data_IF_032269905995
#
_entry.id   IF_032269905995
#
_cell.length_a   1.000
_cell.length_b   1.000
_cell.length_c   1.000
_cell.angle_alpha   90.00
_cell.angle_beta   90.00
_cell.angle_gamma   90.00
#
_symmetry.space_group_name_H-M   'P 1'
#
loop_
_entity.id
_entity.type
_entity.pdbx_description
1 polymer ?
#
# COMPACT_ATOMS: atom_id res chain seq x y z
N UNK A 1 -20.33 16.72 -6.02
CA UNK A 1 -20.22 15.25 -6.13
C UNK A 1 -21.10 14.38 -6.97
N UNK A 2 -20.63 13.15 -7.32
CA UNK A 2 -21.66 11.98 -7.56
C UNK A 2 -20.78 10.99 -7.52
N UNK A 3 -21.33 9.78 -7.26
CA UNK A 3 -20.55 8.42 -7.38
C UNK A 3 -21.08 7.57 -8.63
N UNK A 4 -19.90 6.88 -9.06
CA UNK A 4 -19.97 5.75 -10.07
C UNK A 4 -19.74 4.89 -10.05
N UNK A 5 -19.64 3.77 -10.39
CA UNK A 5 -19.29 2.30 -10.91
C UNK A 5 -18.35 2.08 -11.63
N UNK A 6 -17.08 1.60 -11.99
CA UNK A 6 -16.75 1.08 -12.86
C UNK A 6 -17.02 -0.20 -13.19
N UNK A 7 -17.34 -0.45 -14.61
CA UNK A 7 -18.07 -1.13 -15.58
C UNK A 7 -16.34 -1.43 -15.85
N UNK A 8 -15.76 -2.97 -16.17
CA UNK A 8 -14.54 -3.12 -16.81
C UNK A 8 -14.92 -3.05 -18.53
N UNK A 9 -14.74 -2.42 -19.78
CA UNK A 9 -14.60 -3.01 -21.08
C UNK A 9 -13.91 -4.45 -21.25
N UNK A 10 -13.78 -4.94 -21.03
CA UNK A 10 -13.88 -6.68 -20.76
C UNK A 10 -13.60 -7.18 -19.50
N UNK A 11 -14.64 -7.90 -19.18
CA UNK A 11 -14.41 -8.53 -17.73
C UNK A 11 -13.49 -10.02 -17.52
N UNK A 12 -12.86 -10.30 -19.05
CA UNK A 12 -12.59 -11.67 -19.28
C UNK A 12 -11.03 -11.63 -18.60
N UNK A 13 -10.19 -10.50 -18.58
CA UNK A 13 -8.59 -10.14 -18.95
C UNK A 13 -8.20 -8.79 -17.64
N UNK A 14 -8.71 -8.47 -17.07
CA UNK A 14 -8.43 -7.34 -16.28
C UNK A 14 -7.79 -6.20 -16.81
N UNK A 15 -9.20 -6.17 -17.58
CA UNK A 15 -8.85 -4.65 -18.39
C UNK A 15 -8.29 -3.02 -17.59
N UNK A 16 -7.43 -2.65 -17.85
CA UNK A 16 -7.33 -1.67 -18.00
C UNK A 16 -8.24 -0.28 -18.33
N UNK A 17 -9.63 -0.51 -19.27
CA UNK A 17 -10.15 0.72 -19.23
C UNK A 17 -11.48 0.12 -19.24
N UNK A 18 -12.60 1.05 -18.30
CA UNK A 18 -13.69 0.93 -18.35
C UNK A 18 -14.58 2.24 -18.63
N UNK A 19 -16.03 1.84 -18.22
CA UNK A 19 -17.07 3.20 -18.36
C UNK A 19 -17.21 3.66 -16.56
N UNK A 20 -17.41 4.54 -16.37
CA UNK A 20 -17.89 5.42 -15.08
C UNK A 20 -19.47 4.66 -15.41
N UNK A 21 -20.27 4.12 -14.87
CA UNK A 21 -21.56 3.86 -14.64
C UNK A 21 -22.08 4.72 -13.37
N UNK A 22 -23.70 5.94 -13.61
CA UNK A 22 -23.73 6.58 -12.63
C UNK A 22 -24.36 5.68 -11.65
N UNK A 23 -24.07 5.50 -10.37
CA UNK A 23 -24.65 5.08 -9.26
C UNK A 23 -26.07 5.85 -8.92
N UNK A 24 -27.65 5.12 -8.71
CA UNK A 24 -28.48 6.39 -8.29
C UNK A 24 -28.42 7.22 -9.51
N UNK A 25 -29.60 8.41 -8.81
CA UNK A 25 -30.47 9.53 -9.81
C UNK A 25 -29.70 10.60 -10.39
N UNK A 26 -28.80 10.93 -9.41
CA UNK A 26 -27.73 12.43 -9.38
C UNK A 26 -26.39 11.47 -9.81
N UNK A 27 -25.82 12.33 -11.07
CA UNK A 27 -25.04 12.59 -11.60
C UNK A 27 -24.02 13.83 -11.68
N UNK A 28 -23.30 14.00 -12.62
CA UNK A 28 -22.21 15.38 -12.07
C UNK A 28 -23.23 15.94 -13.72
N UNK A 29 -23.82 17.35 -13.00
CA UNK A 29 -24.34 17.97 -13.90
C UNK A 29 -23.20 18.78 -14.62
N UNK A 30 -23.49 18.90 -16.05
CA UNK A 30 -22.57 19.72 -17.35
C UNK A 30 -23.13 21.20 -16.70
N UNK A 31 -21.99 22.49 -16.89
CA UNK A 31 -22.06 23.69 -16.48
C UNK A 31 -22.17 24.53 -17.52
N UNK A 32 -21.85 25.31 -17.68
CA UNK A 32 -22.13 26.09 -19.26
C UNK A 32 -21.46 25.45 -20.56
N UNK A 33 -22.22 24.90 -20.81
CA UNK A 33 -21.58 24.46 -22.23
C UNK A 33 -21.09 24.94 -23.42
N UNK A 34 -20.70 26.13 -23.16
CA UNK A 34 -19.99 27.10 -24.06
C UNK A 34 -18.46 27.16 -23.62
N UNK A 35 -18.20 26.60 -22.32
CA UNK A 35 -16.69 26.30 -21.87
C UNK A 35 -16.26 25.34 -21.63
N UNK A 36 -14.82 25.37 -21.68
CA UNK A 36 -14.39 23.88 -21.01
C UNK A 36 -14.51 23.88 -19.56
N UNK A 37 -14.84 22.11 -19.17
CA UNK A 37 -14.73 21.64 -18.20
C UNK A 37 -13.98 20.85 -17.66
N UNK A 38 -13.45 21.05 -16.39
CA UNK A 38 -12.23 20.14 -15.63
C UNK A 38 -12.96 18.40 -15.06
N UNK A 39 -12.69 17.71 -14.83
CA UNK A 39 -13.51 16.58 -14.10
C UNK A 39 -12.08 15.66 -13.29
N UNK A 40 -12.60 15.60 -12.01
CA UNK A 40 -11.91 15.15 -11.66
C UNK A 40 -12.43 13.44 -10.45
N UNK A 41 -11.91 12.67 -10.21
CA UNK A 41 -12.46 11.45 -10.24
C UNK A 41 -11.49 11.62 -9.03
N UNK A 42 -12.09 10.39 -7.86
CA UNK A 42 -10.92 9.74 -6.69
C UNK A 42 -11.59 8.41 -7.03
N UNK A 43 -10.61 7.33 -6.53
CA UNK A 43 -11.26 5.67 -6.58
C UNK A 43 -10.51 5.24 -5.57
N UNK A 44 -11.37 4.61 -4.32
CA UNK A 44 -10.95 4.05 -3.45
C UNK A 44 -12.54 2.54 -2.79
N UNK A 45 -11.52 1.42 -2.57
CA UNK A 45 -12.86 0.22 -1.96
C UNK A 45 -13.01 0.75 -1.27
N UNK A 46 -13.88 1.88 -0.64
CA UNK A 46 -14.82 1.90 0.34
C UNK A 46 -14.52 2.60 1.26
N UNK A 47 -13.25 3.22 1.30
CA UNK A 47 -12.20 3.54 2.31
C UNK A 47 -12.32 5.09 2.20
N UNK A 48 -13.37 6.27 1.78
CA UNK A 48 -13.56 7.51 1.79
C UNK A 48 -14.69 7.87 2.85
N UNK A 49 -14.16 8.23 3.80
CA UNK A 49 -15.05 8.96 5.04
C UNK A 49 -16.03 9.82 4.30
N UNK A 50 -17.13 9.85 3.80
CA UNK A 50 -18.71 10.37 3.71
C UNK A 50 -18.53 11.92 4.37
N UNK A 51 -18.21 12.82 3.59
CA UNK A 51 -18.21 14.23 4.16
C UNK A 51 -16.69 14.65 3.94
N UNK A 52 -15.86 13.63 3.83
CA UNK A 52 -14.54 15.17 3.80
C UNK A 52 -14.19 15.31 2.61
N UNK A 53 -15.06 15.96 1.53
CA UNK A 53 -14.88 16.22 0.26
C UNK A 53 -14.86 17.86 0.56
N UNK A 54 -14.30 18.78 0.34
CA UNK A 54 -14.05 20.51 0.04
C UNK A 54 -13.35 20.60 -1.35
N UNK A 55 -14.88 20.95 -2.35
CA UNK A 55 -14.01 21.06 -3.46
C UNK A 55 -12.86 20.52 -4.55
N UNK A 56 -12.36 20.29 -4.90
CA UNK A 56 -11.26 19.49 -4.87
C UNK A 56 -10.30 18.61 -4.52
N UNK A 57 -10.80 18.64 -3.13
CA UNK A 57 -9.71 17.60 -1.86
C UNK A 57 -10.69 16.72 -1.23
N UNK A 58 -9.73 15.87 -1.33
CA UNK A 58 -10.04 14.47 -0.87
C UNK A 58 -9.56 14.31 0.59
N UNK A 59 -9.99 13.60 1.17
CA UNK A 59 -9.71 13.10 2.77
C UNK A 59 -9.85 11.64 2.07
N UNK A 60 -8.30 11.12 2.63
CA UNK A 60 -8.50 9.54 3.19
C UNK A 60 -7.63 9.04 4.38
N UNK A 61 -7.38 7.74 4.43
CA UNK A 61 -6.54 7.47 5.33
C UNK A 61 -6.15 5.69 5.24
N UNK A 62 -4.47 5.75 5.14
CA UNK A 62 -3.80 4.32 5.31
C UNK A 62 -3.76 3.86 6.26
N UNK A 63 -3.88 3.03 7.16
CA UNK A 63 -4.01 2.64 8.39
C UNK A 63 -2.86 1.84 8.97
N UNK A 64 -2.26 2.09 10.12
CA UNK A 64 -0.96 1.40 10.91
C UNK A 64 -0.98 -0.16 10.41
N UNK A 65 -1.91 -0.32 11.19
CA UNK A 65 -2.73 -1.91 10.85
C UNK A 65 -3.24 -2.40 8.94
N UNK A 66 -2.51 -3.07 8.69
CA UNK A 66 -2.82 -3.71 7.88
C UNK A 66 -2.92 -4.92 7.65
N UNK A 67 -4.61 -5.03 7.05
CA UNK A 67 -4.59 -7.00 7.25
C UNK A 67 -4.51 -7.69 5.81
N UNK A 68 -3.83 -8.74 6.06
CA UNK A 68 -3.49 -10.09 4.88
C UNK A 68 -4.44 -10.47 4.33
N UNK A 69 -4.87 -10.35 3.08
CA UNK A 69 -5.56 -11.33 2.84
C UNK A 69 -5.81 -13.10 2.80
N UNK A 70 -5.24 -13.22 2.42
CA UNK A 70 -5.49 -14.98 1.47
C UNK A 70 -3.92 -15.43 2.10
N UNK A 71 -3.58 -16.58 2.51
CA UNK A 71 -2.11 -16.54 2.36
C UNK A 71 -1.97 -17.36 0.86
N UNK A 72 -1.45 -17.52 -0.20
CA UNK A 72 -1.26 -18.11 -1.77
C UNK A 72 -0.02 -19.11 -1.62
N UNK A 73 0.50 -19.85 -1.81
CA UNK A 73 1.80 -20.67 -2.14
C UNK A 73 2.33 -20.63 -3.87
N UNK A 74 3.21 -20.93 -4.11
CA UNK A 74 3.52 -21.11 -5.55
C UNK A 74 4.97 -21.79 -5.36
N UNK A 75 5.16 -23.00 -6.69
CA UNK A 75 6.19 -23.16 -7.28
C UNK A 75 7.37 -22.29 -7.57
N UNK A 76 8.70 -22.65 -7.95
CA UNK A 76 9.36 -21.89 -8.72
C UNK A 76 8.79 -21.51 -10.16
N UNK A 77 8.07 -22.26 -10.53
CA UNK A 77 7.75 -22.29 -12.36
C UNK A 77 6.19 -20.74 -12.27
N UNK A 78 5.88 -20.64 -11.00
CA UNK A 78 4.71 -19.36 -10.76
C UNK A 78 3.08 -20.20 -10.63
N UNK A 79 3.26 -21.50 -10.64
CA UNK A 79 1.67 -21.95 -10.63
C UNK A 79 1.50 -22.22 -9.01
N UNK A 80 0.30 -22.12 -8.72
CA UNK A 80 -0.32 -22.10 -7.07
C UNK A 80 0.12 -23.84 -7.00
N UNK A 81 0.85 -24.34 -5.52
CA UNK A 81 1.20 -25.37 -5.16
C UNK A 81 1.64 -25.06 -3.65
N UNK A 82 0.48 -25.82 -2.94
CA UNK A 82 0.35 -25.94 -1.16
C UNK A 82 1.73 -26.36 -0.67
N UNK A 83 2.84 -26.90 -1.19
CA UNK A 83 3.95 -27.45 -1.16
C UNK A 83 5.16 -26.66 -1.74
N UNK A 84 4.77 -25.17 -2.52
CA UNK A 84 5.56 -24.47 -3.09
C UNK A 84 6.90 -23.61 -2.25
N UNK A 85 7.70 -22.86 -2.40
CA UNK A 85 8.99 -22.46 -2.14
C UNK A 85 8.35 -21.10 -1.88
N UNK A 86 7.34 -19.97 -2.45
CA UNK A 86 7.17 -18.54 -2.30
C UNK A 86 5.76 -18.91 -2.01
N UNK A 87 5.65 -17.57 -0.92
CA UNK A 87 4.41 -17.93 -0.77
C UNK A 87 3.82 -15.95 -0.20
N UNK A 88 2.96 -15.83 -0.31
CA UNK A 88 2.45 -14.20 -0.80
C UNK A 88 0.96 -14.37 0.22
N UNK A 89 1.03 -13.67 0.90
CA UNK A 89 -0.03 -12.43 1.55
C UNK A 89 -0.56 -12.04 0.38
N UNK A 90 -1.77 -12.02 0.72
CA UNK A 90 -2.44 -11.33 -0.83
C UNK A 90 -2.79 -9.48 -0.13
N UNK A 91 -2.31 -8.62 -0.50
CA UNK A 91 -2.93 -7.13 0.44
C UNK A 91 -4.42 -6.91 0.14
N UNK A 92 -4.81 -6.38 0.66
CA UNK A 92 -6.43 -5.41 1.14
C UNK A 92 -5.86 -4.58 0.06
N UNK A 93 -6.67 -4.62 -1.11
CA UNK A 93 -6.85 -3.31 -2.52
C UNK A 93 -7.17 -2.38 -2.16
N UNK A 94 -7.93 -2.14 -1.18
CA UNK A 94 -9.09 -1.28 -0.69
C UNK A 94 -8.20 -0.06 -0.18
N UNK A 95 -6.44 -0.08 0.20
CA UNK A 95 -5.78 0.54 -0.12
C UNK A 95 -4.95 1.09 -0.96
N UNK A 96 -5.60 0.86 -2.40
CA UNK A 96 -5.02 1.33 -3.58
C UNK A 96 -5.84 2.28 -4.08
N UNK A 97 -5.45 3.29 -3.99
CA UNK A 97 -6.38 4.80 -3.95
C UNK A 97 -5.88 5.12 -5.19
N UNK A 98 -6.75 6.38 -6.14
CA UNK A 98 -6.00 6.40 -7.19
C UNK A 98 -7.04 7.32 -7.60
N UNK A 99 -6.55 8.84 -7.64
CA UNK A 99 -6.78 9.98 -8.84
C UNK A 99 -6.79 9.98 -10.18
N UNK A 100 -7.83 10.70 -10.36
CA UNK A 100 -8.65 10.65 -12.16
C UNK A 100 -8.85 12.32 -12.47
N UNK A 101 -8.13 12.40 -13.55
CA UNK A 101 -8.60 13.93 -13.96
C UNK A 101 -8.92 13.74 -15.46
N UNK A 102 -9.70 14.42 -16.18
CA UNK A 102 -10.38 14.49 -17.93
C UNK A 102 -10.56 15.94 -17.78
N UNK A 103 -10.42 16.18 -19.13
CA UNK A 103 -10.90 17.61 -19.52
C UNK A 103 -11.88 17.81 -20.20
N UNK A 104 -12.94 17.84 -20.54
CA UNK A 104 -13.82 18.13 -21.85
C UNK A 104 -13.89 19.97 -22.25
N UNK A 105 -13.83 19.81 -23.71
CA UNK A 105 -13.62 20.77 -24.46
C UNK A 105 -15.09 21.10 -25.22
N UNK A 106 -15.78 21.93 -25.65
CA UNK A 106 -17.03 22.38 -26.65
C UNK A 106 -16.37 22.21 -27.64
N UNK A 107 -17.53 21.79 -28.56
CA UNK A 107 -17.39 21.02 -29.71
C UNK A 107 -17.16 19.57 -29.78
N UNK A 108 -16.28 18.84 -28.79
CA UNK A 108 -16.43 17.33 -28.92
C UNK A 108 -16.84 16.39 -28.27
N UNK A 109 -16.67 15.35 -28.83
CA UNK A 109 -17.58 14.53 -28.33
C UNK A 109 -18.21 14.13 -27.02
N UNK A 110 -19.39 13.89 -26.41
CA UNK A 110 -19.86 13.98 -25.19
C UNK A 110 -19.43 12.97 -23.99
N UNK A 111 -18.44 12.71 -24.15
CA UNK A 111 -17.68 11.44 -23.26
C UNK A 111 -16.77 12.28 -22.88
N UNK A 112 -16.03 12.20 -21.59
CA UNK A 112 -14.80 12.71 -20.85
C UNK A 112 -13.92 11.39 -20.41
N UNK A 113 -12.92 10.95 -20.87
CA UNK A 113 -11.60 10.51 -20.91
C UNK A 113 -11.14 10.38 -19.73
N UNK A 114 -11.12 10.16 -18.81
CA UNK A 114 -10.47 10.11 -17.72
C UNK A 114 -9.25 9.37 -17.24
N UNK A 115 -7.77 9.79 -16.76
CA UNK A 115 -6.90 9.11 -17.08
C UNK A 115 -6.92 9.19 -15.05
N UNK A 116 -6.74 7.75 -14.55
CA UNK A 116 -6.35 7.33 -13.28
C UNK A 116 -5.20 7.21 -12.67
N UNK A 117 -4.26 7.37 -12.24
CA UNK A 117 -3.15 7.44 -11.57
C UNK A 117 -2.91 6.97 -9.92
N UNK A 118 -2.03 6.29 -9.52
CA UNK A 118 -2.38 5.60 -8.25
C UNK A 118 -1.58 6.59 -7.74
N UNK A 119 -2.22 7.04 -5.86
CA UNK A 119 -1.85 8.58 -5.01
C UNK A 119 -1.39 7.44 -4.36
N UNK A 120 -0.63 6.48 -3.89
CA UNK A 120 -0.08 5.48 -2.83
C UNK A 120 0.79 5.17 -3.60
N UNK A 121 1.61 4.39 -2.86
CA UNK A 121 2.96 3.65 -3.09
C UNK A 121 3.03 2.24 -2.73
N UNK A 122 3.50 1.17 -2.93
CA UNK A 122 3.73 0.10 -2.86
C UNK A 122 5.32 -0.54 -1.89
N UNK A 123 5.05 -1.04 -0.72
CA UNK A 123 6.50 -1.37 -0.49
C UNK A 123 6.27 -3.45 -0.50
N UNK A 124 6.79 -3.06 -1.25
CA UNK A 124 6.89 -5.20 -1.91
C UNK A 124 8.71 -5.91 -0.79
N UNK A 125 7.89 -6.63 0.84
CA UNK A 125 9.01 -7.26 1.21
C UNK A 125 9.34 -8.26 0.94
N UNK A 126 10.07 -8.72 0.72
CA UNK A 126 10.56 -10.45 0.68
C UNK A 126 11.34 -10.84 1.64
N UNK A 127 10.62 -11.43 2.49
CA UNK A 127 11.71 -12.34 3.72
C UNK A 127 11.45 -13.21 3.28
N UNK A 128 13.31 -13.85 3.67
CA UNK A 128 13.58 -15.17 2.99
C UNK A 128 13.28 -16.09 4.90
N UNK A 129 13.88 -17.24 4.77
CA UNK A 129 12.71 -18.13 5.46
C UNK A 129 14.36 -18.15 6.38
N UNK A 130 13.82 -18.78 7.25
CA UNK A 130 15.35 -18.95 8.25
C UNK A 130 16.64 -19.57 8.25
N UNK A 131 17.60 -19.85 8.48
CA UNK A 131 18.52 -19.99 8.72
C UNK A 131 19.25 -21.08 9.28
N UNK A 132 18.68 -21.03 10.70
CA UNK A 132 19.70 -22.07 11.69
C UNK A 132 18.38 -23.21 11.91
N UNK A 133 17.08 -22.84 11.57
CA UNK A 133 16.39 -23.78 12.34
C UNK A 133 15.48 -24.26 10.80
N UNK A 134 14.54 -25.86 10.94
CA UNK A 134 13.67 -25.25 10.03
C UNK A 134 12.97 -25.03 9.48
N UNK A 135 12.30 -23.95 10.23
CA UNK A 135 11.13 -23.05 10.50
C UNK A 135 10.90 -22.62 11.45
N UNK A 136 10.09 -21.11 11.16
CA UNK A 136 9.80 -20.13 12.12
C UNK A 136 8.13 -19.87 11.49
N UNK A 137 7.21 -19.76 12.76
CA UNK A 137 6.19 -19.48 12.50
C UNK A 137 6.06 -17.56 12.99
N UNK A 138 5.25 -16.51 11.83
CA UNK A 138 5.27 -15.33 11.44
C UNK A 138 4.31 -15.03 11.89
N UNK A 139 3.89 -13.97 12.72
CA UNK A 139 3.20 -13.12 13.48
C UNK A 139 2.53 -12.52 12.85
N UNK A 140 3.92 -11.29 12.24
CA UNK A 140 3.98 -9.98 11.58
C UNK A 140 4.70 -9.24 11.24
N UNK A 141 4.62 -8.81 10.40
CA UNK A 141 5.42 -7.78 9.40
C UNK A 141 5.37 -6.41 9.76
N UNK A 142 6.39 -5.59 10.17
CA UNK A 142 6.05 -4.20 10.28
C UNK A 142 7.38 -3.77 9.13
N UNK A 143 6.98 -2.42 8.78
CA UNK A 143 7.54 -1.23 8.86
C UNK A 143 7.68 -0.05 9.23
N UNK A 144 8.99 0.36 9.77
CA UNK A 144 8.66 2.01 10.56
C UNK A 144 9.95 3.06 9.48
N UNK A 145 9.87 4.36 9.59
CA UNK A 145 10.62 5.67 9.55
C UNK A 145 11.04 5.89 10.61
N UNK A 146 12.49 5.52 11.09
CA UNK A 146 13.42 5.39 11.50
C UNK A 146 13.59 7.18 12.56
N UNK A 147 13.44 8.19 11.13
CA UNK A 147 13.13 9.66 11.64
C UNK A 147 12.02 10.25 11.48
N UNK A 148 11.26 9.43 11.92
CA UNK A 148 9.51 9.36 12.32
C UNK A 148 8.82 10.20 11.21
N UNK A 149 9.13 9.83 10.06
CA UNK A 149 8.10 10.29 8.98
C UNK A 149 7.11 9.49 8.68
N UNK A 150 6.11 10.43 8.64
CA UNK A 150 4.81 9.55 8.39
C UNK A 150 4.55 8.35 7.08
N UNK A 151 4.27 7.30 7.06
CA UNK A 151 4.57 6.70 6.24
C UNK A 151 2.60 6.31 6.09
N UNK A 152 2.12 6.12 7.12
CA UNK A 152 0.44 5.87 6.73
C UNK A 152 0.27 6.88 7.37
N UNK A 153 -0.59 6.59 7.43
CA UNK A 153 -2.31 7.86 8.40
C UNK A 153 -3.23 8.55 7.27
N UNK A 154 -4.20 9.68 8.07
CA UNK A 154 -5.04 10.66 7.10
C UNK A 154 -4.18 11.68 6.65
N UNK A 155 -4.23 11.36 5.35
CA UNK A 155 -3.59 12.62 4.01
C UNK A 155 -4.99 13.44 3.35
N UNK A 156 -4.76 14.67 3.20
CA UNK A 156 -5.50 15.16 2.09
C UNK A 156 -4.83 15.19 0.79
N UNK A 157 -5.89 15.37 -0.55
CA UNK A 157 -5.35 15.31 -1.56
C UNK A 157 -5.54 16.13 -2.41
N UNK A 158 -5.32 16.92 -3.25
CA UNK A 158 -5.93 17.86 -4.33
C UNK A 158 -5.64 17.42 -5.12
N UNK A 159 -7.06 17.08 -6.19
CA UNK A 159 -7.09 16.35 -7.28
C UNK A 159 -6.98 17.61 -8.89
N UNK A 160 -6.84 18.84 -8.48
CA UNK A 160 -6.57 19.64 -9.33
C UNK A 160 -5.17 19.69 -9.48
N UNK A 161 -4.81 19.85 -8.10
CA UNK A 161 -3.29 20.35 -7.99
C UNK A 161 -2.21 18.99 -7.90
N UNK A 162 -2.87 17.79 -8.04
CA UNK A 162 -2.36 16.36 -7.66
C UNK A 162 -1.06 16.40 -6.51
N UNK A 163 -1.51 17.58 -5.51
CA UNK A 163 -0.66 17.09 -4.22
C UNK A 163 -1.72 16.73 -3.02
N UNK A 164 0.04 16.50 -1.90
CA UNK A 164 -0.69 15.72 -0.82
C UNK A 164 -0.56 17.06 0.22
N UNK A 165 -1.61 17.27 1.12
CA UNK A 165 -1.30 18.19 2.02
C UNK A 165 -1.25 16.96 3.31
N UNK A 166 0.01 16.90 4.05
CA UNK A 166 0.19 15.77 5.32
C UNK A 166 0.15 17.00 6.49
N UNK A 167 -1.09 17.73 6.90
CA UNK A 167 -1.35 18.56 7.93
C UNK A 167 -1.16 18.00 9.37
N UNK A 168 0.51 18.69 9.79
CA UNK A 168 0.97 18.15 11.04
C UNK A 168 -0.29 18.69 12.50
N UNK A 169 -0.69 19.93 12.01
CA UNK A 169 -1.28 20.70 13.13
C UNK A 169 -2.55 20.22 13.29
N UNK A 170 -3.26 19.19 12.49
CA UNK A 170 -4.69 18.69 12.66
C UNK A 170 -4.55 17.57 12.84
N UNK A 171 -4.82 17.42 14.37
CA UNK A 171 -4.50 16.22 15.32
C UNK A 171 -5.59 15.40 14.94
N UNK A 172 -6.71 15.77 13.98
CA UNK A 172 -7.86 14.83 13.71
C UNK A 172 -7.20 13.77 12.46
N UNK A 173 -6.11 14.58 12.13
CA UNK A 173 -5.31 13.48 10.98
C UNK A 173 -3.85 12.98 11.01
N UNK A 174 -4.44 12.16 12.45
CA UNK A 174 -2.89 11.54 12.71
C UNK A 174 -2.43 10.56 12.11
N UNK A 175 -0.73 11.01 11.34
CA UNK A 175 -0.25 10.04 10.19
C UNK A 175 0.75 9.48 11.28
N UNK A 176 1.11 8.26 11.39
CA UNK A 176 1.75 7.50 11.77
C UNK A 176 3.55 6.99 11.06
N UNK A 177 4.13 6.74 11.89
CA UNK A 177 5.51 6.61 11.39
C UNK A 177 5.92 4.64 10.96
N UNK A 178 4.99 4.01 11.41
CA UNK A 178 4.69 2.70 11.28
C UNK A 178 3.60 1.99 11.05
N UNK A 179 3.92 0.98 9.76
CA UNK A 179 2.77 0.16 9.19
C UNK A 179 3.07 -1.44 9.26
N UNK A 180 2.15 -2.12 10.11
CA UNK A 180 2.00 -3.31 10.40
C UNK A 180 1.00 -4.10 9.72
N UNK A 181 1.40 -5.31 8.78
CA UNK A 181 0.69 -6.27 8.29
C UNK A 181 0.81 -7.71 9.69
N UNK A 182 -0.45 -8.27 9.97
CA UNK A 182 -0.80 -9.25 10.54
C UNK A 182 -0.55 -10.97 9.71
N UNK A 183 0.54 -11.32 9.65
CA UNK A 183 0.73 -12.55 9.15
C UNK A 183 -0.26 -13.94 9.80
N UNK A 184 -1.27 -13.68 10.43
CA UNK A 184 -1.85 -14.80 11.18
C UNK A 184 -3.03 -14.89 10.28
N UNK A 185 -2.75 -15.88 9.67
CA UNK A 185 -4.07 -16.39 8.40
C UNK A 185 -4.95 -17.49 8.91
N UNK A 186 -6.52 -17.16 9.16
CA UNK A 186 -6.84 -18.40 9.78
C UNK A 186 -6.82 -18.93 11.00
N UNK A 187 -6.87 -18.34 11.77
CA UNK A 187 -6.01 -18.32 13.16
C UNK A 187 -4.51 -18.76 13.36
N UNK A 188 -3.99 -18.92 12.30
CA UNK A 188 -2.17 -19.61 12.25
C UNK A 188 -1.39 -18.82 12.11
N UNK A 189 -0.34 -18.55 12.43
CA UNK A 189 0.60 -17.83 11.99
C UNK A 189 1.57 -18.23 10.31
N UNK A 190 1.92 -17.69 9.72
CA UNK A 190 2.51 -18.36 8.40
C UNK A 190 3.86 -19.06 9.23
N UNK A 191 3.45 -19.94 8.96
CA UNK A 191 5.17 -21.22 9.09
C UNK A 191 5.96 -20.42 7.51
N UNK A 192 6.88 -20.50 7.63
CA UNK A 192 7.76 -19.90 6.70
C UNK A 192 9.12 -21.36 7.35
N UNK A 193 9.81 -21.79 6.29
CA UNK A 193 10.52 -23.16 6.27
C UNK A 193 12.17 -22.25 5.70
N UNK A 194 13.13 -23.13 6.16
CA UNK A 194 14.61 -22.42 5.83
C UNK A 194 14.20 -21.82 4.34
N UNK A 195 13.62 -22.91 3.24
CA UNK A 195 14.10 -22.40 1.71
C UNK A 195 12.65 -21.92 0.92
N UNK A 196 11.78 -21.34 1.66
CA UNK A 196 10.65 -20.86 1.56
C UNK A 196 11.50 -19.15 1.56
N UNK A 197 10.46 -18.01 0.73
CA UNK A 197 10.40 -16.83 0.81
C UNK A 197 8.75 -16.51 1.19
N UNK A 198 8.48 -15.33 1.88
CA UNK A 198 7.48 -14.49 2.32
C UNK A 198 7.36 -13.53 1.46
N UNK A 199 6.47 -13.13 0.74
CA UNK A 199 6.36 -11.99 -0.06
C UNK A 199 5.06 -11.14 1.33
N UNK A 200 5.09 -9.80 1.31
CA UNK A 200 4.33 -9.28 2.28
C UNK A 200 4.45 -7.51 1.50
N UNK A 201 3.07 -7.03 1.30
CA UNK A 201 2.81 -5.65 0.72
C UNK A 201 2.35 -4.87 1.64
N UNK A 202 2.92 -3.69 1.96
CA UNK A 202 1.95 -2.24 1.90
C UNK A 202 1.75 -1.62 1.26
N UNK A 203 0.59 -0.89 1.77
CA UNK A 203 0.68 0.45 1.31
C UNK A 203 0.93 1.29 2.82
N UNK A 204 1.45 2.58 1.31
CA UNK A 204 2.41 3.52 2.17
C UNK A 204 1.77 5.02 1.55
N UNK A 205 2.01 6.11 2.43
CA UNK A 205 2.05 7.07 1.48
C UNK A 205 3.51 7.65 0.85
N UNK A 206 3.41 7.85 0.08
CA UNK A 206 4.39 8.78 -0.81
C UNK A 206 5.54 9.35 -0.01
N UNK A 207 6.34 9.13 0.04
CA UNK A 207 7.52 9.80 0.74
C UNK A 207 9.09 10.10 0.28
N UNK A 208 9.74 10.87 0.14
CA UNK A 208 11.21 10.98 0.29
C UNK A 208 11.81 10.34 1.45
N UNK A 209 11.86 9.42 0.96
CA UNK A 209 12.63 8.30 2.53
C UNK A 209 14.13 8.32 2.26
N UNK A 210 14.57 8.67 3.04
CA UNK A 210 16.58 8.50 3.42
C UNK A 210 16.88 7.46 3.15
N UNK A 211 18.00 6.95 2.86
CA UNK A 211 19.01 5.51 2.81
C UNK A 211 19.51 5.67 4.25
N UNK A 212 18.80 3.84 4.56
CA UNK A 212 19.10 3.24 6.04
C UNK A 212 17.55 3.82 7.01
N UNK A 213 16.56 4.64 6.66
CA UNK A 213 15.58 5.28 7.23
C UNK A 213 14.34 4.33 7.08
N UNK A 214 14.25 3.48 6.82
CA UNK A 214 13.21 2.11 6.65
C UNK A 214 14.00 0.95 7.38
N UNK A 215 13.16 0.59 8.80
CA UNK A 215 13.30 -0.59 9.68
C UNK A 215 11.95 -1.57 9.18
N UNK A 216 12.29 -2.77 8.44
CA UNK A 216 11.72 -3.82 8.55
C UNK A 216 11.67 -4.99 10.02
N UNK A 217 10.41 -5.30 10.54
CA UNK A 217 10.42 -5.71 11.43
C UNK A 217 9.81 -7.26 11.81
N UNK A 218 10.54 -8.30 11.65
CA UNK A 218 9.47 -9.51 11.93
C UNK A 218 8.98 -10.00 13.32
N UNK A 219 7.47 -10.37 12.90
CA UNK A 219 7.38 -11.16 14.56
C UNK A 219 7.41 -12.40 14.98
N UNK A 220 7.66 -13.00 15.39
CA UNK A 220 7.34 -14.76 15.39
C UNK A 220 6.59 -15.21 16.50
N UNK A 221 5.77 -16.33 16.42
CA UNK A 221 5.21 -16.49 17.79
C UNK A 221 5.66 -16.95 18.42
N UNK A 222 6.96 -17.39 19.07
CA UNK A 222 8.23 -16.99 20.17
C UNK A 222 7.85 -15.84 20.46
N UNK A 223 7.90 -14.52 20.09
CA UNK A 223 8.02 -13.52 20.87
C UNK A 223 9.41 -12.47 20.67
N UNK A 224 10.11 -13.63 19.27
CA UNK A 224 11.57 -12.77 18.96
C UNK A 224 11.10 -12.43 18.13
N UNK A 225 11.53 -11.31 17.99
CA UNK A 225 11.81 -10.02 16.90
C UNK A 225 13.00 -9.69 16.19
N UNK A 226 13.02 -9.76 15.02
CA UNK A 226 13.95 -9.68 14.18
C UNK A 226 14.09 -8.64 13.35
N UNK A 227 14.91 -7.45 13.43
CA UNK A 227 15.10 -6.15 12.78
C UNK A 227 15.64 -5.92 11.80
N UNK A 228 15.86 -5.18 10.82
CA UNK A 228 16.53 -5.13 9.61
C UNK A 228 16.33 -3.36 9.31
N UNK A 229 17.42 -2.65 9.36
CA UNK A 229 17.51 -1.23 8.72
C UNK A 229 18.02 -1.50 7.26
N UNK A 230 17.12 -0.93 6.11
CA UNK A 230 17.23 -1.07 5.10
C UNK A 230 18.69 -0.21 4.75
N UNK A 231 19.46 -0.63 3.89
CA UNK A 231 20.66 0.31 3.85
C UNK A 231 20.62 0.03 1.95
N UNK A 232 20.62 1.33 1.61
CA UNK A 232 20.84 1.02 -0.25
C UNK A 232 19.52 0.74 -0.53
N UNK A 233 19.56 1.39 -2.31
CA UNK A 233 18.38 1.66 -3.11
C UNK A 233 18.22 -0.36 -3.74
N UNK A 234 17.98 -0.91 -3.69
CA UNK A 234 17.31 -2.27 -4.51
C UNK A 234 15.82 -1.68 -4.68
N UNK A 235 15.72 -0.57 -5.00
CA UNK A 235 14.44 0.03 -5.75
C UNK A 235 14.64 0.11 -7.47
N UNK A 236 14.04 -0.37 -8.10
CA UNK A 236 13.82 -0.43 -8.91
C UNK A 236 13.52 0.73 -9.59
N UNK A 237 13.99 1.75 -9.59
CA UNK A 237 13.76 3.01 -9.84
C UNK A 237 14.89 4.14 -9.20
N UNK A 238 15.64 3.64 -8.03
CA UNK A 238 17.42 4.41 -7.88
C UNK A 238 17.66 5.23 -6.77
N UNK A 239 16.28 6.42 -6.19
CA UNK A 239 16.42 7.65 -5.27
C UNK A 239 15.92 7.18 -3.99
N UNK A 240 15.99 6.07 -3.25
CA UNK A 240 15.37 6.35 -2.01
C UNK A 240 13.71 6.29 -2.07
N UNK A 241 12.75 6.66 -2.60
CA UNK A 241 11.33 7.35 -2.83
C UNK A 241 10.53 7.17 -3.09
N UNK A 242 9.75 6.42 -1.80
CA UNK A 242 8.42 5.81 -1.96
C UNK A 242 7.51 6.65 -2.75
N UNK A 243 7.39 6.67 -4.20
CA UNK A 243 6.81 7.73 -5.12
C UNK A 243 5.45 7.16 -5.17
N UNK A 244 4.52 7.92 -5.75
CA UNK A 244 3.31 7.36 -5.68
C UNK A 244 3.36 6.63 -7.03
N UNK A 245 2.33 5.69 -7.04
CA UNK A 245 2.25 4.98 -8.37
C UNK A 245 3.49 3.92 -8.45
N UNK A 246 4.59 3.67 -7.57
CA UNK A 246 5.47 2.60 -7.63
C UNK A 246 5.62 1.86 -6.73
N UNK A 247 6.10 0.66 -6.97
CA UNK A 247 6.21 -0.85 -6.28
C UNK A 247 7.75 -0.59 -6.04
N UNK A 248 8.12 -0.69 -4.72
CA UNK A 248 9.22 -0.54 -4.42
C UNK A 248 9.60 -1.87 -3.50
N UNK A 249 10.68 -3.22 -4.36
CA UNK A 249 10.70 -4.30 -3.55
C UNK A 249 11.91 -4.26 -3.06
N UNK A 250 11.88 -4.47 -1.54
CA UNK A 250 12.54 -4.87 -0.58
C UNK A 250 13.02 -6.17 -0.23
N UNK A 251 14.40 -6.84 -0.45
CA UNK A 251 14.61 -8.23 0.02
C UNK A 251 15.22 -8.05 1.51
N UNK A 252 14.65 -9.07 2.03
CA UNK A 252 15.69 -9.19 3.58
C UNK A 252 16.49 -10.20 3.73
N UNK A 253 17.63 -10.09 4.37
CA UNK A 253 18.41 -11.78 4.73
C UNK A 253 17.32 -12.75 5.00
N UNK A 254 17.91 -13.81 5.01
CA UNK A 254 17.64 -14.58 6.10
C UNK A 254 17.31 -14.19 7.42
N UNK A 255 16.41 -15.43 8.08
CA UNK A 255 15.85 -15.11 9.29
C UNK A 255 16.80 -15.95 10.14
N UNK A 256 17.10 -15.63 11.12
CA UNK A 256 18.32 -16.12 12.30
C UNK A 256 19.57 -16.01 11.89
N UNK A 257 20.40 -17.09 12.17
CA UNK A 257 22.08 -16.64 12.04
C UNK A 257 22.28 -16.07 12.66
N UNK A 258 24.05 -15.40 12.02
CA UNK A 258 24.63 -14.07 12.51
C UNK A 258 23.88 -13.07 12.37
N UNK A 259 23.59 -13.20 11.04
CA UNK A 259 22.81 -11.75 11.20
C UNK A 259 21.80 -11.34 12.08
N UNK A 260 21.29 -12.11 12.53
CA UNK A 260 20.14 -12.20 13.60
C UNK A 260 20.76 -11.26 14.76
N UNK A 261 21.51 -11.35 14.80
CA UNK A 261 22.55 -10.74 16.23
C UNK A 261 22.45 -9.25 16.02
N UNK A 262 22.77 -8.88 14.90
CA UNK A 262 22.28 -7.31 14.11
C UNK A 262 20.94 -6.39 14.00
N UNK A 263 19.87 -7.95 13.84
CA UNK A 263 18.74 -7.17 13.61
C UNK A 263 18.08 -6.65 15.46
N UNK A 264 18.41 -7.76 16.44
CA UNK A 264 18.13 -7.39 17.67
C UNK A 264 18.06 -6.02 18.69
N UNK A 265 19.11 -5.49 18.08
CA UNK A 265 20.26 -4.35 18.91
C UNK A 265 19.35 -2.89 18.57
N UNK A 266 18.27 -2.49 18.11
CA UNK A 266 17.39 -1.27 17.60
C UNK A 266 15.95 -0.63 17.67
N UNK A 267 15.55 -2.28 18.80
CA UNK A 267 14.54 -1.61 18.59
C UNK A 267 14.18 -1.35 20.03
N UNK A 268 13.37 0.03 20.35
CA UNK A 268 13.02 0.53 21.81
C UNK A 268 12.01 -0.20 22.19
N UNK A 269 12.06 -0.82 23.54
CA UNK A 269 11.19 -2.03 24.17
C UNK A 269 9.73 -1.52 24.02
N UNK A 270 9.61 0.10 23.41
CA UNK A 270 7.76 0.44 23.72
C UNK A 270 7.12 0.63 22.35
N UNK A 271 7.60 -0.57 21.21
CA UNK A 271 7.07 0.19 20.02
C UNK A 271 6.18 -1.06 19.69
N UNK A 272 5.96 -2.29 20.03
CA UNK A 272 5.70 -3.31 19.47
C UNK A 272 4.34 -4.03 20.46
N UNK A 273 3.97 -3.03 21.61
CA UNK A 273 2.53 -3.87 22.41
C UNK A 273 1.40 -2.40 22.32
N UNK A 274 1.62 -1.70 21.88
CA UNK A 274 0.10 -1.14 21.90
C UNK A 274 -0.48 -1.39 20.01
#
# INVERSE_FOLDING_TARGET
TADYTVEATDASSGSSTGFLVKNGETGVRWGDTGKPHNFYAFYSLGKIDEGLQTGTTVTATIPTGQEGGKLLTYNNDGNEDPNGTFKIITPDMSFCMMAGKGTWTPGTDKNVALTFTPIVTVLDVLINGPEDVGFMNIVSVSVRSKSGKNIVGTFSYDLANESYNFDATDQSHTAASIATVQTIIDNNPVRLEQNQQLNVKFFLLPRDISEGDLVVSVLTEGGVVYSKTISGTSTSGGDGVLGAGLITRIKTPKLGGQEANNWMSQIPNNALFT
#
